data_IF_898162760341
#
_entry.id   IF_898162760341
#
_cell.length_a   1.000
_cell.length_b   1.000
_cell.length_c   1.000
_cell.angle_alpha   90.00
_cell.angle_beta   90.00
_cell.angle_gamma   90.00
#
_symmetry.space_group_name_H-M   'P 1'
#
loop_
_entity.id
_entity.type
_entity.pdbx_description
1 polymer ?
#
# COMPACT_ATOMS: atom_id res chain seq x y z
N UNK A 1 -0.04 -36.79 17.80
CA UNK A 1 -0.53 -35.18 17.41
C UNK A 1 -2.12 -35.58 17.72
N UNK A 2 -2.82 -34.95 18.95
CA UNK A 2 -3.90 -35.48 19.02
C UNK A 2 -5.04 -34.24 18.38
N UNK A 3 -5.35 -34.76 17.21
CA UNK A 3 -6.45 -34.33 16.34
C UNK A 3 -7.79 -33.76 17.63
N UNK A 4 -8.00 -32.24 18.23
CA UNK A 4 -8.84 -31.80 18.34
C UNK A 4 -9.90 -31.85 16.96
N UNK A 5 -10.58 -32.98 16.97
CA UNK A 5 -11.66 -32.58 16.18
C UNK A 5 -13.37 -31.59 16.76
N UNK A 6 -12.41 -30.61 16.27
CA UNK A 6 -13.26 -29.30 16.84
C UNK A 6 -14.43 -29.45 15.79
N UNK A 7 -15.75 -29.33 16.79
CA UNK A 7 -17.01 -29.14 16.33
C UNK A 7 -17.43 -28.54 14.40
N UNK A 8 -17.65 -29.30 13.22
CA UNK A 8 -18.01 -28.51 12.42
C UNK A 8 -19.09 -27.59 12.40
N UNK A 9 -18.60 -26.58 13.20
CA UNK A 9 -19.16 -25.44 12.85
C UNK A 9 -19.85 -24.76 12.17
N UNK A 10 -21.09 -24.18 11.33
CA UNK A 10 -21.44 -23.35 10.17
C UNK A 10 -20.65 -21.94 9.76
N UNK A 11 -20.08 -22.23 9.04
CA UNK A 11 -19.21 -20.72 8.44
C UNK A 11 -19.31 -19.45 8.97
N UNK A 12 -21.33 -19.08 8.60
CA UNK A 12 -21.67 -17.98 9.18
C UNK A 12 -20.64 -17.58 10.67
N UNK A 13 -20.64 -19.02 11.91
CA UNK A 13 -20.20 -18.46 12.56
C UNK A 13 -18.48 -17.83 12.60
N UNK A 14 -18.20 -18.92 11.89
CA UNK A 14 -16.46 -17.97 11.37
C UNK A 14 -16.39 -16.48 11.81
N UNK A 15 -17.59 -15.90 10.92
CA UNK A 15 -18.12 -14.18 10.63
C UNK A 15 -17.81 -14.01 12.06
N UNK A 16 -18.93 -14.16 12.91
CA UNK A 16 -19.18 -14.44 14.36
C UNK A 16 -18.24 -14.41 15.09
N UNK A 17 -17.26 -15.14 15.29
CA UNK A 17 -16.34 -15.15 15.64
C UNK A 17 -15.53 -14.38 15.39
N UNK A 18 -14.96 -13.97 14.27
CA UNK A 18 -14.09 -12.72 13.95
C UNK A 18 -14.44 -12.07 14.27
N UNK A 19 -15.36 -11.56 14.64
CA UNK A 19 -16.38 -9.80 14.99
C UNK A 19 -16.27 -9.82 16.11
N UNK A 20 -16.37 -11.11 17.13
CA UNK A 20 -15.98 -10.81 18.75
C UNK A 20 -14.90 -10.59 18.87
N UNK A 21 -13.59 -11.54 18.01
CA UNK A 21 -12.09 -11.60 18.49
C UNK A 21 -11.79 -10.42 18.07
N UNK A 22 -12.35 -9.57 17.32
CA UNK A 22 -12.34 -8.11 16.72
C UNK A 22 -12.71 -7.46 18.01
N UNK A 23 -13.73 -7.12 18.10
CA UNK A 23 -14.54 -6.90 19.36
C UNK A 23 -13.02 -7.20 20.63
N UNK A 24 -13.26 -7.79 21.10
CA UNK A 24 -11.96 -8.30 22.43
C UNK A 24 -10.64 -7.66 22.21
N UNK A 25 -10.38 -7.63 20.79
CA UNK A 25 -9.03 -7.19 20.72
C UNK A 25 -9.17 -5.26 20.89
N UNK A 26 -10.57 -4.66 20.03
CA UNK A 26 -10.64 -3.46 20.19
C UNK A 26 -10.59 -2.78 21.62
N UNK A 27 -11.42 -3.78 22.89
CA UNK A 27 -11.23 -4.00 24.03
C UNK A 27 -10.16 -3.77 25.08
N UNK A 28 -9.26 -4.77 24.98
CA UNK A 28 -7.65 -5.14 25.12
C UNK A 28 -6.97 -3.98 25.09
N UNK A 29 -6.89 -3.10 23.59
CA UNK A 29 -6.44 -1.98 23.47
C UNK A 29 -6.92 -0.88 23.84
N UNK A 30 -8.09 -0.51 24.41
CA UNK A 30 -8.80 0.38 25.00
C UNK A 30 -8.38 0.51 26.08
N UNK A 31 -8.71 -0.50 27.55
CA UNK A 31 -8.11 -0.97 28.45
C UNK A 31 -6.47 -0.30 28.78
N UNK A 32 -5.86 -1.03 27.84
CA UNK A 32 -3.82 -0.75 27.73
C UNK A 32 -3.72 0.51 27.59
N UNK A 33 -4.73 1.47 26.51
CA UNK A 33 -4.69 3.02 26.17
C UNK A 33 -5.04 3.61 27.97
N UNK A 34 -5.95 3.50 27.98
CA UNK A 34 -6.64 4.11 29.15
C UNK A 34 -5.80 3.96 30.75
N UNK A 35 -4.77 2.10 30.97
CA UNK A 35 -3.91 2.03 31.79
C UNK A 35 -2.92 2.77 31.92
N UNK A 36 -2.53 3.31 30.31
CA UNK A 36 -1.36 3.65 30.10
C UNK A 36 -1.72 5.72 29.95
N UNK A 37 -2.46 6.15 29.69
CA UNK A 37 -2.86 7.39 29.33
C UNK A 37 -3.30 8.10 30.06
N UNK A 38 -4.15 7.71 30.52
CA UNK A 38 -4.79 7.87 31.65
C UNK A 38 -4.26 9.11 32.45
N UNK A 39 -3.03 8.04 33.07
CA UNK A 39 -2.18 9.35 33.86
C UNK A 39 -1.41 10.21 33.82
N UNK A 40 -0.78 10.11 32.61
CA UNK A 40 0.03 11.57 31.75
C UNK A 40 -1.43 12.69 31.50
N UNK A 41 -2.38 12.50 30.92
CA UNK A 41 -3.30 12.94 30.61
C UNK A 41 -3.96 13.92 32.32
N UNK A 42 -4.35 13.26 33.28
CA UNK A 42 -4.50 14.16 34.63
C UNK A 42 -3.45 15.04 34.70
N UNK A 43 -1.95 14.77 34.58
CA UNK A 43 -1.01 15.39 35.24
C UNK A 43 -0.50 16.30 34.23
N UNK A 44 -1.04 16.44 32.84
CA UNK A 44 -1.21 17.13 31.78
C UNK A 44 -2.32 18.16 32.10
N UNK A 45 -3.32 17.79 32.15
CA UNK A 45 -4.40 18.79 32.99
C UNK A 45 -4.05 19.68 34.00
N UNK A 46 -3.43 19.18 35.11
CA UNK A 46 -3.07 19.63 36.32
C UNK A 46 -2.16 21.17 35.60
N UNK A 47 -1.44 20.66 35.49
CA UNK A 47 -0.12 21.41 34.59
C UNK A 47 -0.77 22.45 33.77
N UNK A 48 -1.74 22.52 33.34
CA UNK A 48 -1.99 23.74 31.84
C UNK A 48 -2.68 24.57 33.11
N UNK A 49 -3.57 23.70 34.36
CA UNK A 49 -4.89 24.58 35.18
C UNK A 49 -3.94 25.83 36.06
N UNK A 50 -2.84 24.78 36.67
CA UNK A 50 -1.68 25.46 37.38
C UNK A 50 -1.02 26.93 36.85
N UNK A 51 -0.74 26.26 35.66
CA UNK A 51 -0.07 27.74 34.94
C UNK A 51 -1.06 28.59 34.54
N UNK A 52 -2.21 28.50 34.11
CA UNK A 52 -3.55 29.18 34.15
C UNK A 52 -3.80 30.32 35.19
N UNK A 53 -3.80 29.50 36.43
CA UNK A 53 -4.04 30.28 37.86
C UNK A 53 -2.47 31.53 38.02
N UNK A 54 -1.73 30.32 37.61
CA UNK A 54 -0.10 31.44 38.27
C UNK A 54 0.20 32.28 37.34
N UNK A 55 -0.26 32.66 35.87
CA UNK A 55 -0.53 33.69 35.36
C UNK A 55 -1.36 34.48 35.30
N UNK A 56 -2.76 34.12 36.16
CA UNK A 56 -3.75 35.47 36.70
C UNK A 56 -3.46 35.61 37.53
N UNK A 57 -2.82 34.91 38.90
CA UNK A 57 -2.31 35.75 40.03
C UNK A 57 -0.76 36.96 39.73
N UNK A 58 -0.17 36.52 38.79
CA UNK A 58 1.13 37.11 37.98
C UNK A 58 0.65 38.26 37.44
N UNK A 59 -0.37 38.60 36.46
CA UNK A 59 -1.02 39.62 35.97
C UNK A 59 -2.52 39.87 36.06
N UNK A 60 -3.07 40.31 37.63
CA UNK A 60 -3.92 40.95 38.11
C UNK A 60 -4.54 42.47 36.92
N UNK A 61 -3.95 42.49 35.93
CA UNK A 61 -4.44 43.26 35.37
C UNK A 61 -5.77 42.89 34.24
N UNK A 62 -5.30 41.65 34.26
CA UNK A 62 -5.96 40.44 32.66
C UNK A 62 -7.38 39.77 33.56
N UNK A 63 -8.77 40.28 32.97
CA UNK A 63 -9.98 39.49 33.22
C UNK A 63 -9.50 38.31 32.81
N UNK A 64 -10.11 37.20 34.01
CA UNK A 64 -10.36 35.88 33.47
C UNK A 64 -10.41 35.64 31.89
N UNK A 65 -11.62 36.35 32.34
CA UNK A 65 -12.89 35.85 30.75
C UNK A 65 -11.96 36.67 29.61
N UNK A 66 -10.93 37.66 29.82
CA UNK A 66 -10.26 37.79 28.39
C UNK A 66 -9.46 37.02 28.02
N UNK A 67 -8.82 36.54 28.99
CA UNK A 67 -7.92 35.18 28.89
C UNK A 67 -8.11 33.84 28.54
N UNK A 68 -9.45 33.56 28.70
CA UNK A 68 -10.34 32.28 27.75
C UNK A 68 -10.49 32.96 26.72
N UNK A 69 -10.98 34.21 26.46
CA UNK A 69 -11.46 34.80 24.68
C UNK A 69 -10.17 34.70 24.08
N UNK A 70 -8.63 34.12 24.53
CA UNK A 70 -7.22 34.54 23.70
C UNK A 70 -7.05 33.30 23.48
N UNK A 71 -7.19 32.73 24.97
CA UNK A 71 -7.03 30.87 24.19
C UNK A 71 -7.90 30.11 23.50
N UNK A 72 -9.19 30.44 23.21
CA UNK A 72 -9.81 29.95 22.55
C UNK A 72 -9.78 30.61 20.96
N UNK A 73 -9.37 31.86 20.87
CA UNK A 73 -8.93 32.06 19.57
C UNK A 73 -7.39 31.53 18.95
N UNK A 74 -6.62 31.44 20.22
CA UNK A 74 -5.22 30.58 20.18
C UNK A 74 -5.58 29.00 19.54
N UNK A 75 -6.17 28.39 20.20
CA UNK A 75 -6.80 26.99 20.40
C UNK A 75 -7.40 26.96 18.69
N UNK A 76 -8.35 27.90 18.41
CA UNK A 76 -9.02 27.55 16.78
C UNK A 76 -8.04 28.13 15.98
N UNK A 77 -7.14 28.66 15.74
CA UNK A 77 -5.97 29.01 15.15
C UNK A 77 -4.91 28.04 14.97
N UNK A 78 -4.76 26.81 16.09
CA UNK A 78 -3.80 26.13 15.95
C UNK A 78 -4.61 24.86 15.52
N UNK A 79 -5.48 24.42 15.51
CA UNK A 79 -6.22 23.80 14.72
C UNK A 79 -6.48 23.74 13.53
N UNK A 80 -5.96 24.83 12.87
CA UNK A 80 -5.98 25.01 11.18
C UNK A 80 -4.68 24.81 10.92
N UNK A 81 -3.56 24.38 12.03
CA UNK A 81 -2.35 25.00 11.90
C UNK A 81 -1.35 26.20 11.78
N UNK A 82 -2.28 26.98 12.40
CA UNK A 82 -1.89 28.72 12.09
C UNK A 82 -1.01 28.65 14.15
N UNK A 83 0.19 28.49 13.79
CA UNK A 83 0.56 28.73 15.54
C UNK A 83 0.51 30.48 15.97
N UNK A 84 0.04 30.64 17.22
CA UNK A 84 0.17 32.44 17.77
C UNK A 84 1.48 32.03 18.18
N UNK A 85 2.27 31.25 18.96
CA UNK A 85 4.28 31.28 19.01
C UNK A 85 5.36 31.91 18.05
N UNK A 86 5.39 33.24 18.15
CA UNK A 86 5.82 34.21 17.16
C UNK A 86 7.30 33.19 17.23
N UNK A 87 7.89 32.43 16.30
CA UNK A 87 9.04 32.59 15.54
C UNK A 87 8.63 32.54 14.41
N UNK A 88 7.92 32.12 13.74
CA UNK A 88 7.39 31.05 12.63
C UNK A 88 6.35 31.79 11.71
N UNK A 89 6.27 33.19 11.58
CA UNK A 89 5.64 34.16 10.70
C UNK A 89 5.39 34.04 9.46
N UNK A 90 7.25 33.36 9.06
CA UNK A 90 8.13 33.01 7.72
C UNK A 90 7.38 31.75 7.28
N UNK A 91 6.84 31.05 8.12
CA UNK A 91 6.45 29.25 7.55
C UNK A 91 4.52 29.41 6.80
N UNK A 92 4.62 29.81 5.50
CA UNK A 92 3.31 29.91 4.78
C UNK A 92 2.98 28.33 4.45
N UNK A 93 1.78 28.03 5.05
CA UNK A 93 0.95 26.79 5.43
C UNK A 93 1.19 26.04 3.83
N UNK A 94 0.72 27.01 2.68
CA UNK A 94 0.10 27.08 1.94
C UNK A 94 1.22 27.41 0.63
N UNK A 95 2.36 27.28 0.69
CA UNK A 95 3.36 27.02 -0.17
C UNK A 95 3.29 25.54 -0.99
N UNK A 96 3.55 25.73 -2.81
CA UNK A 96 3.47 24.78 -3.62
C UNK A 96 3.79 23.57 -3.15
N UNK A 97 5.21 22.86 -2.11
CA UNK A 97 5.40 21.76 -2.15
C UNK A 97 4.89 21.32 -0.64
N UNK A 98 4.49 22.45 0.04
CA UNK A 98 3.64 21.97 0.92
C UNK A 98 1.77 21.40 0.97
N UNK A 99 1.41 22.64 0.41
CA UNK A 99 0.28 22.08 -0.51
C UNK A 99 0.22 20.43 -1.61
N UNK A 100 1.49 20.58 -1.89
CA UNK A 100 1.85 18.84 -2.31
C UNK A 100 1.66 17.66 -1.42
N UNK A 101 2.40 18.52 -0.13
CA UNK A 101 2.69 16.82 0.66
C UNK A 101 0.94 17.16 1.39
N UNK A 102 0.42 18.18 1.38
CA UNK A 102 -1.01 18.28 1.89
C UNK A 102 -1.93 16.84 0.49
N UNK A 103 -1.68 17.46 -0.26
CA UNK A 103 -2.94 16.86 -1.36
C UNK A 103 -2.07 15.30 -1.38
N UNK A 104 -0.77 14.97 -1.88
CA UNK A 104 -0.78 13.52 -1.34
C UNK A 104 -1.24 13.02 -0.53
N UNK A 105 -0.89 13.60 0.76
CA UNK A 105 -1.29 12.44 2.35
C UNK A 105 -2.93 12.34 2.03
N UNK A 106 -3.93 13.42 1.47
CA UNK A 106 -5.49 13.07 1.35
C UNK A 106 -5.67 12.34 0.55
N UNK A 107 -4.63 11.84 -0.46
CA UNK A 107 -4.79 10.95 -1.71
C UNK A 107 -4.53 9.30 -0.89
N UNK A 108 -3.33 9.91 -0.54
CA UNK A 108 -2.89 8.35 0.25
C UNK A 108 -3.72 7.69 1.64
N UNK A 109 -4.74 8.72 1.96
CA UNK A 109 -5.63 8.69 2.85
C UNK A 109 -4.96 8.45 4.33
N UNK A 110 -3.85 9.41 4.47
CA UNK A 110 -2.78 9.36 5.61
C UNK A 110 -3.20 10.52 6.23
N UNK A 111 -3.40 11.82 5.64
CA UNK A 111 -4.45 12.68 6.64
C UNK A 111 -3.86 13.19 7.72
N UNK A 112 -3.30 13.63 7.92
CA UNK A 112 -2.12 14.75 9.26
C UNK A 112 -2.92 15.37 9.70
N UNK A 113 -3.95 15.87 9.11
CA UNK A 113 -4.50 17.28 9.94
C UNK A 113 -4.05 18.11 10.56
N UNK A 114 -2.47 18.73 10.33
CA UNK A 114 -1.85 19.63 10.43
C UNK A 114 -2.02 20.82 9.75
N UNK A 115 -2.46 20.38 8.42
CA UNK A 115 -3.21 21.76 7.37
C UNK A 115 -4.07 21.31 6.99
N UNK A 116 -5.39 21.74 6.71
CA UNK A 116 -6.78 21.27 6.23
C UNK A 116 -7.02 23.24 5.70
N UNK A 117 -7.92 22.72 4.50
CA UNK A 117 -8.61 23.77 3.97
C UNK A 117 -9.84 24.71 5.07
N UNK A 118 -9.28 25.90 5.10
CA UNK A 118 -9.85 27.08 5.96
C UNK A 118 -11.40 27.40 4.74
N UNK A 119 -11.34 27.88 4.03
CA UNK A 119 -12.14 28.24 3.10
C UNK A 119 -13.76 27.69 2.53
N UNK A 120 -14.53 27.99 2.66
CA UNK A 120 -15.70 26.73 1.96
C UNK A 120 -15.66 26.31 0.89
N UNK A 121 -14.94 27.17 -0.23
CA UNK A 121 -14.58 26.81 -1.57
C UNK A 121 -13.41 25.44 -1.33
N UNK A 122 -12.06 25.80 -0.74
CA UNK A 122 -11.54 24.70 -0.38
C UNK A 122 -11.47 23.38 0.25
N UNK A 123 -12.77 23.62 1.22
CA UNK A 123 -13.32 21.98 1.38
C UNK A 123 -14.51 21.66 0.28
N UNK A 124 -14.77 22.18 0.11
CA UNK A 124 -15.76 21.52 -1.00
C UNK A 124 -14.67 21.05 -2.25
N UNK A 125 -13.73 21.77 -3.01
CA UNK A 125 -12.56 21.05 -3.93
C UNK A 125 -12.31 19.97 -3.24
N UNK A 126 -12.06 19.99 -1.71
CA UNK A 126 -11.35 18.70 -0.92
C UNK A 126 -12.20 17.25 -1.30
N UNK A 127 -13.52 17.63 -1.53
CA UNK A 127 -14.52 16.79 -1.25
C UNK A 127 -14.22 16.63 -2.96
N UNK A 128 -14.51 16.70 -4.30
CA UNK A 128 -14.69 16.90 -5.29
C UNK A 128 -13.26 15.78 -5.69
N UNK A 129 -12.04 16.85 -5.17
CA UNK A 129 -11.35 16.01 -5.69
C UNK A 129 -10.65 14.84 -4.80
N UNK A 130 -10.61 14.35 -3.28
CA UNK A 130 -10.44 12.95 -3.14
C UNK A 130 -11.68 11.83 -3.80
N UNK A 131 -13.06 12.32 -3.88
CA UNK A 131 -13.65 11.57 -4.70
C UNK A 131 -13.56 10.48 -6.21
N UNK A 132 -12.76 11.86 -6.69
CA UNK A 132 -11.43 10.92 -7.77
C UNK A 132 -10.87 10.59 -7.94
N UNK A 133 -9.57 11.54 -6.74
CA UNK A 133 -8.12 11.20 -6.24
C UNK A 133 -8.13 9.88 -5.89
N UNK A 134 -8.55 9.43 -4.70
CA UNK A 134 -8.55 8.17 -4.05
C UNK A 134 -8.66 6.80 -5.08
N UNK A 135 -9.86 6.83 -5.42
CA UNK A 135 -10.02 5.42 -6.80
C UNK A 135 -8.56 5.51 -7.46
N UNK A 136 -8.08 6.68 -8.40
CA UNK A 136 -7.13 6.39 -8.95
C UNK A 136 -5.96 6.58 -8.62
N UNK A 137 -5.50 7.17 -6.79
CA UNK A 137 -4.53 6.31 -6.37
C UNK A 137 -4.81 4.89 -6.17
N UNK A 138 -5.30 4.57 -5.56
CA UNK A 138 -5.59 3.41 -4.92
C UNK A 138 -5.48 2.11 -6.60
N UNK A 139 -5.92 2.48 -7.87
CA UNK A 139 -5.09 1.63 -8.97
C UNK A 139 -4.03 2.12 -9.51
N UNK A 140 -3.24 3.61 -8.98
CA UNK A 140 -2.46 3.27 -9.32
C UNK A 140 -0.90 2.72 -8.71
N UNK A 141 -1.45 2.65 -7.27
CA UNK A 141 -0.91 1.88 -6.09
C UNK A 141 -1.19 0.27 -6.24
N UNK A 142 -1.79 -0.19 -6.84
CA UNK A 142 -2.21 -1.19 -7.41
C UNK A 142 -0.97 -1.63 -8.56
N UNK A 143 -1.59 -1.41 -9.64
CA UNK A 143 -0.39 -1.05 -10.46
C UNK A 143 0.86 -1.32 -10.38
N UNK A 144 1.46 -0.43 -9.53
CA UNK A 144 2.66 -0.51 -9.39
C UNK A 144 3.24 -1.43 -8.59
N UNK A 145 2.33 -2.00 -7.31
CA UNK A 145 2.43 -3.07 -6.88
C UNK A 145 3.14 -4.33 -7.91
N UNK A 146 1.80 -4.37 -8.12
CA UNK A 146 1.79 -5.51 -9.39
C UNK A 146 3.04 -5.97 -10.19
N UNK A 147 3.29 -4.83 -10.95
CA UNK A 147 4.49 -4.24 -11.84
C UNK A 147 5.54 -4.90 -11.33
N UNK A 148 5.98 -4.35 -9.58
CA UNK A 148 7.01 -4.81 -8.93
C UNK A 148 6.86 -6.30 -8.42
N UNK A 149 5.65 -6.79 -7.99
CA UNK A 149 5.99 -7.99 -7.62
C UNK A 149 6.60 -9.11 -8.73
N UNK A 150 6.00 -8.46 -9.81
CA UNK A 150 6.74 -9.35 -11.02
C UNK A 150 8.48 -9.67 -11.44
N UNK A 151 8.75 -8.66 -11.08
CA UNK A 151 10.25 -8.40 -10.78
C UNK A 151 10.61 -9.40 -9.00
N UNK A 152 10.26 -8.80 -8.51
CA UNK A 152 10.44 -8.72 -6.92
C UNK A 152 10.10 -10.11 -6.23
N UNK A 153 8.89 -10.81 -6.39
CA UNK A 153 8.86 -11.83 -5.91
C UNK A 153 8.97 -12.96 -7.04
N UNK A 154 8.07 -12.91 -8.41
CA UNK A 154 8.10 -14.16 -9.33
C UNK A 154 9.17 -14.61 -9.67
N UNK A 155 10.52 -13.89 -10.16
CA UNK A 155 11.89 -13.69 -10.93
C UNK A 155 12.63 -14.62 -9.90
N UNK A 156 12.56 -14.27 -9.02
CA UNK A 156 13.63 -14.68 -7.83
C UNK A 156 13.21 -16.11 -7.22
N UNK A 157 12.41 -16.32 -6.79
CA UNK A 157 11.39 -17.47 -6.13
C UNK A 157 11.27 -18.41 -7.44
N UNK A 158 11.19 -18.16 -8.60
CA UNK A 158 10.90 -18.99 -9.81
C UNK A 158 12.88 -19.43 -9.71
N UNK A 159 13.37 -18.34 -9.86
CA UNK A 159 14.82 -18.45 -10.31
C UNK A 159 15.51 -19.49 -9.23
N UNK A 160 15.16 -19.25 -7.76
CA UNK A 160 15.82 -20.17 -6.89
C UNK A 160 15.40 -21.50 -6.83
N UNK A 161 13.59 -21.81 -7.07
CA UNK A 161 13.05 -23.29 -7.74
C UNK A 161 14.01 -23.54 -8.61
N UNK A 162 14.06 -23.52 -9.62
CA UNK A 162 14.55 -23.65 -10.82
C UNK A 162 15.93 -24.33 -10.98
N UNK A 163 16.94 -23.12 -9.88
CA UNK A 163 18.35 -23.36 -9.91
C UNK A 163 18.61 -24.57 -9.12
N UNK A 164 17.99 -24.69 -7.57
CA UNK A 164 18.61 -25.56 -6.32
C UNK A 164 17.36 -26.50 -6.23
N UNK A 165 15.76 -26.12 -6.57
CA UNK A 165 14.86 -27.36 -6.69
C UNK A 165 14.54 -27.19 -5.38
N UNK A 166 14.60 -26.35 -4.38
CA UNK A 166 14.07 -26.03 -3.32
C UNK A 166 12.03 -25.72 -3.31
N UNK A 167 11.26 -26.76 -2.53
CA UNK A 167 10.04 -26.91 -2.54
C UNK A 167 10.04 -25.03 -2.70
N UNK A 168 8.51 -24.91 -3.72
CA UNK A 168 8.21 -23.20 -3.64
C UNK A 168 7.67 -22.70 -2.43
N UNK A 169 6.71 -23.37 -1.94
CA UNK A 169 6.42 -22.77 -0.58
C UNK A 169 7.39 -22.21 0.16
N UNK A 170 8.64 -22.89 0.61
CA UNK A 170 9.38 -22.51 1.41
C UNK A 170 10.52 -21.52 0.96
N UNK A 171 10.63 -21.42 -0.03
CA UNK A 171 11.39 -20.46 -0.87
C UNK A 171 10.13 -18.85 -0.94
N UNK A 172 8.79 -19.08 -0.96
CA UNK A 172 8.07 -18.24 -1.18
C UNK A 172 8.10 -17.19 0.55
N UNK A 173 7.96 -18.33 1.72
CA UNK A 173 7.68 -17.77 2.80
C UNK A 173 9.72 -17.62 3.46
N UNK A 174 10.75 -17.87 2.80
CA UNK A 174 11.94 -17.66 3.09
C UNK A 174 11.90 -16.01 2.59
N UNK A 175 11.56 -15.92 1.43
CA UNK A 175 11.94 -14.85 0.42
C UNK A 175 10.67 -13.91 1.06
N UNK A 176 9.70 -13.88 1.53
CA UNK A 176 8.51 -13.51 2.02
C UNK A 176 9.13 -12.44 3.20
N UNK A 177 9.80 -13.30 4.06
CA UNK A 177 10.45 -12.40 5.26
C UNK A 177 11.61 -11.84 4.73
N UNK A 178 12.30 -12.11 3.91
CA UNK A 178 13.37 -11.44 3.50
C UNK A 178 13.34 -9.95 3.67
N UNK A 179 12.44 -9.98 2.38
CA UNK A 179 11.93 -8.68 1.62
C UNK A 179 10.87 -7.96 2.58
N UNK A 180 10.14 -8.80 3.67
CA UNK A 180 9.89 -7.97 5.06
C UNK A 180 10.83 -7.37 5.48
N UNK A 181 11.41 -7.81 6.48
CA UNK A 181 13.00 -7.64 6.63
C UNK A 181 13.45 -6.22 6.48
N UNK A 182 13.99 -6.72 4.57
CA UNK A 182 14.53 -5.36 4.16
C UNK A 182 13.90 -4.21 4.12
N UNK A 183 12.63 -4.09 3.98
CA UNK A 183 11.61 -3.11 3.39
C UNK A 183 11.35 -2.36 5.41
N UNK A 184 11.15 -3.10 6.58
CA UNK A 184 11.21 -2.92 7.63
C UNK A 184 12.42 -2.17 7.90
N UNK A 185 14.03 -2.19 7.39
CA UNK A 185 15.09 -1.62 7.88
C UNK A 185 15.51 -0.42 6.64
N UNK A 186 15.15 -0.75 5.36
CA UNK A 186 14.99 0.49 4.56
C UNK A 186 14.14 1.50 4.94
N UNK A 187 12.75 1.48 4.65
CA UNK A 187 11.70 2.21 4.72
C UNK A 187 11.28 2.67 6.53
N UNK A 188 11.71 2.10 7.48
CA UNK A 188 10.89 2.35 8.60
C UNK A 188 12.72 2.92 9.59
N UNK A 189 12.66 1.72 9.69
CA UNK A 189 14.74 2.06 10.63
C UNK A 189 15.65 3.27 9.89
N UNK A 190 16.42 2.70 8.62
CA UNK A 190 17.07 4.24 8.14
C UNK A 190 16.56 5.35 8.34
N UNK A 191 15.29 5.63 7.77
CA UNK A 191 14.45 6.72 8.06
C UNK A 191 14.11 7.06 9.10
N UNK A 192 13.79 6.77 10.20
CA UNK A 192 13.96 6.96 11.58
C UNK A 192 15.29 7.27 11.88
N UNK A 193 16.53 7.24 11.88
CA UNK A 193 17.87 7.68 12.40
C UNK A 193 17.95 8.96 11.31
N UNK A 194 17.64 9.42 10.07
CA UNK A 194 17.38 10.57 8.72
C UNK A 194 16.47 11.73 9.87
N UNK A 195 15.30 11.31 10.16
CA UNK A 195 14.41 12.10 10.78
C UNK A 195 15.05 12.49 12.51
N UNK A 196 15.53 11.66 13.16
CA UNK A 196 15.74 12.03 14.52
C UNK A 196 17.36 12.67 14.08
N UNK A 197 18.25 12.86 13.26
CA UNK A 197 19.50 13.51 12.82
C UNK A 197 18.91 14.99 12.44
N UNK A 198 17.63 15.03 11.84
CA UNK A 198 17.65 16.61 11.11
C UNK A 198 16.12 17.52 11.77
N UNK A 199 15.50 16.74 12.73
CA UNK A 199 14.15 17.12 13.18
C UNK A 199 14.80 17.77 14.65
N UNK A 200 15.01 18.92 14.95
CA UNK A 200 15.33 20.02 16.07
C UNK A 200 14.08 19.43 17.11
N UNK A 201 14.10 18.89 18.28
CA UNK A 201 13.09 17.97 19.53
C UNK A 201 12.92 16.87 19.05
N UNK A 202 13.39 16.05 18.46
CA UNK A 202 13.14 14.69 17.97
C UNK A 202 13.70 13.51 18.91
N UNK A 203 12.94 12.84 19.41
CA UNK A 203 14.43 11.62 20.16
C UNK A 203 14.03 10.43 18.58
N UNK A 204 14.89 9.67 18.59
CA UNK A 204 14.68 8.26 18.07
C UNK A 204 13.48 7.52 17.71
N UNK A 205 12.78 7.13 18.76
CA UNK A 205 10.99 6.55 19.29
C UNK A 205 10.36 7.43 18.48
N UNK A 206 9.99 9.02 18.56
CA UNK A 206 9.05 9.46 17.75
C UNK A 206 9.29 9.61 16.27
N UNK A 207 10.97 10.12 15.75
CA UNK A 207 10.91 9.13 14.70
C UNK A 207 10.69 7.97 14.05
N UNK A 208 10.71 7.06 14.56
CA UNK A 208 10.13 5.78 14.79
C UNK A 208 9.09 5.39 14.37
N UNK A 209 8.09 6.28 15.24
CA UNK A 209 7.03 6.41 15.83
C UNK A 209 6.13 6.76 14.45
N UNK A 210 6.58 7.89 13.72
CA UNK A 210 6.32 8.96 12.74
C UNK A 210 6.41 8.06 11.74
N UNK A 211 7.74 7.29 11.13
CA UNK A 211 7.64 6.59 10.22
C UNK A 211 6.87 5.28 10.03
N UNK A 212 6.35 4.49 11.06
CA UNK A 212 5.45 3.73 11.32
C UNK A 212 3.84 4.57 10.99
N UNK A 213 3.64 5.32 11.93
CA UNK A 213 2.28 5.71 11.49
C UNK A 213 1.64 6.02 10.29
N UNK A 214 3.11 6.86 9.64
CA UNK A 214 3.02 7.42 7.99
C UNK A 214 2.78 6.41 7.68
N UNK A 215 3.64 5.83 7.42
CA UNK A 215 3.62 4.39 6.19
C UNK A 215 2.69 3.09 6.21
N UNK A 216 2.34 3.27 7.47
CA UNK A 216 0.68 2.78 7.63
C UNK A 216 -0.74 3.41 7.56
N UNK A 217 0.14 4.60 7.17
CA UNK A 217 -1.66 5.21 6.35
C UNK A 217 -2.60 6.13 7.74
N UNK A 218 -1.66 5.61 8.66
CA UNK A 218 -2.72 6.28 10.38
C UNK A 218 -2.55 7.98 10.15
N UNK A 219 -1.59 8.17 10.03
CA UNK A 219 -1.17 9.76 9.78
C UNK A 219 -1.93 10.50 11.39
N UNK A 220 -1.51 10.31 12.40
CA UNK A 220 -2.05 11.14 13.36
C UNK A 220 -1.52 12.55 13.94
N UNK A 221 -1.03 13.37 12.79
CA UNK A 221 -0.17 14.29 12.45
C UNK A 221 0.36 15.15 14.02
N UNK A 222 0.47 14.45 14.79
CA UNK A 222 1.44 14.65 16.38
C UNK A 222 2.70 14.92 15.65
N UNK A 223 3.31 14.26 14.88
CA UNK A 223 4.62 14.38 14.36
C UNK A 223 4.40 14.76 12.89
N UNK A 224 4.77 15.95 12.76
CA UNK A 224 5.03 16.15 10.98
C UNK A 224 6.26 17.06 10.71
N UNK A 225 7.38 16.41 9.52
CA UNK A 225 8.64 17.07 9.77
C UNK A 225 8.54 18.12 8.95
N UNK A 226 9.44 19.26 8.63
CA UNK A 226 9.80 20.34 8.23
C UNK A 226 9.26 21.25 8.47
N UNK A 227 9.49 21.79 9.93
CA UNK A 227 9.53 22.69 10.54
C UNK A 227 10.65 23.93 10.39
N UNK A 228 11.86 22.90 10.61
CA UNK A 228 13.53 23.63 10.72
C UNK A 228 14.19 24.07 9.46
N UNK A 229 14.43 25.34 9.38
CA UNK A 229 15.79 25.73 8.22
C UNK A 229 15.29 26.89 7.01
N UNK A 230 16.03 26.87 6.73
CA UNK A 230 16.25 28.15 5.20
C UNK A 230 15.20 27.72 4.76
N UNK A 231 13.95 29.01 3.89
CA UNK A 231 13.07 28.55 3.02
C UNK A 231 13.13 27.44 1.88
N UNK A 232 14.44 27.58 1.22
CA UNK A 232 14.81 26.87 0.11
C UNK A 232 15.26 25.42 0.60
N UNK A 233 15.84 25.39 1.68
CA UNK A 233 15.89 23.83 2.40
C UNK A 233 14.83 23.20 2.71
N UNK A 234 13.81 23.70 3.13
CA UNK A 234 12.70 23.47 3.78
C UNK A 234 11.92 22.53 2.18
N UNK A 235 11.50 23.06 1.54
CA UNK A 235 11.03 23.23 -0.02
C UNK A 235 11.78 21.99 -0.14
N UNK A 236 12.59 21.51 -0.54
CA UNK A 236 13.20 20.95 -0.97
C UNK A 236 13.25 19.38 -0.34
N UNK A 237 13.32 19.58 1.34
CA UNK A 237 12.73 18.45 1.97
C UNK A 237 11.63 18.22 2.44
N UNK A 238 10.60 18.88 2.59
CA UNK A 238 9.54 18.62 2.22
C UNK A 238 8.75 17.83 0.46
N UNK A 239 9.51 18.37 -0.51
CA UNK A 239 9.65 17.62 -1.21
C UNK A 239 9.98 16.03 -1.30
N UNK A 240 10.98 15.71 -0.67
CA UNK A 240 11.96 14.58 -0.58
C UNK A 240 11.20 13.43 0.27
N UNK A 241 10.25 14.34 1.54
CA UNK A 241 9.51 13.52 2.46
C UNK A 241 8.55 13.37 1.63
N UNK A 242 7.92 13.75 0.61
CA UNK A 242 6.52 13.63 0.12
C UNK A 242 6.78 12.36 -0.96
N UNK A 243 8.20 12.40 -1.89
CA UNK A 243 8.24 11.39 -2.63
C UNK A 243 8.72 9.95 -1.63
N UNK A 244 9.29 10.01 -0.30
CA UNK A 244 9.18 8.95 0.58
C UNK A 244 8.60 8.55 1.01
N UNK A 245 6.97 9.19 1.19
CA UNK A 245 6.13 8.43 1.43
C UNK A 245 5.40 7.91 0.72
N UNK A 246 5.10 8.50 -0.51
CA UNK A 246 4.70 7.45 -1.65
C UNK A 246 5.51 6.49 -2.08
N UNK A 247 7.08 6.24 -2.05
CA UNK A 247 7.69 4.95 -2.31
C UNK A 247 7.71 4.14 -1.37
N UNK A 248 7.61 4.57 -0.07
CA UNK A 248 7.67 3.66 1.08
C UNK A 248 6.03 3.12 1.33
N UNK A 249 4.91 3.82 1.38
CA UNK A 249 3.99 3.03 0.90
C UNK A 249 3.83 2.09 -0.11
N UNK A 250 4.44 2.46 -1.24
CA UNK A 250 4.16 1.27 -2.31
C UNK A 250 5.06 0.15 -1.74
N UNK A 251 6.48 0.48 -1.05
CA UNK A 251 7.05 -0.43 -0.45
C UNK A 251 6.66 -1.97 0.50
N UNK A 252 5.53 -0.93 1.64
CA UNK A 252 5.05 -1.47 2.53
C UNK A 252 3.57 -2.49 2.10
N UNK A 253 2.54 -1.42 0.51
CA UNK A 253 1.98 -2.72 0.27
C UNK A 253 2.43 -3.60 -0.65
N UNK A 254 3.77 -3.34 -1.11
CA UNK A 254 4.54 -4.81 -1.85
C UNK A 254 4.81 -5.74 -0.76
N UNK A 255 5.22 -5.43 0.50
CA UNK A 255 5.70 -6.73 1.60
C UNK A 255 4.39 -7.18 2.21
N UNK A 256 3.24 -6.30 2.22
CA UNK A 256 1.61 -7.22 3.06
C UNK A 256 1.08 -7.93 1.56
N UNK A 257 1.07 -7.64 0.75
CA UNK A 257 0.87 -8.20 -0.74
C UNK A 257 1.73 -9.47 -0.95
N UNK A 258 3.03 -9.43 -0.55
CA UNK A 258 3.94 -10.72 -0.60
C UNK A 258 3.66 -11.48 0.07
N UNK A 259 3.11 -11.42 1.72
CA UNK A 259 2.09 -12.37 2.70
C UNK A 259 1.24 -12.65 2.55
N UNK A 260 0.26 -12.00 1.77
CA UNK A 260 -0.92 -12.33 1.65
C UNK A 260 -0.82 -13.41 1.11
N UNK A 261 0.00 -12.86 -0.22
CA UNK A 261 -0.09 -14.27 -1.19
C UNK A 261 0.62 -15.73 -1.03
N UNK A 262 1.36 -15.71 0.37
CA UNK A 262 1.97 -17.31 1.06
C UNK A 262 0.43 -17.94 0.92
N UNK A 263 0.62 -19.20 1.04
CA UNK A 263 -0.12 -20.34 0.83
C UNK A 263 -0.60 -20.68 2.30
N UNK A 264 -0.42 -20.22 2.96
CA UNK A 264 -0.75 -20.80 4.54
C UNK A 264 -1.88 -19.76 4.85
N UNK A 265 -1.46 -18.11 4.50
CA UNK A 265 -2.26 -17.01 5.04
C UNK A 265 -3.65 -17.04 3.97
N UNK A 266 -3.38 -17.61 2.59
CA UNK A 266 -4.72 -18.05 1.64
C UNK A 266 -5.22 -19.46 1.92
N UNK A 267 -5.04 -20.06 3.11
CA UNK A 267 -5.76 -21.12 3.45
C UNK A 267 -6.09 -20.90 4.42
N UNK A 268 -5.65 -20.02 5.09
CA UNK A 268 -6.57 -19.19 6.97
C UNK A 268 -7.68 -18.50 6.30
N UNK A 269 -7.09 -17.62 4.79
CA UNK A 269 -8.49 -17.19 4.40
C UNK A 269 -9.69 -17.65 3.97
N UNK A 270 -9.40 -19.37 3.10
CA UNK A 270 -10.51 -19.79 2.65
C UNK A 270 -11.12 -20.80 3.59
N UNK A 271 -10.93 -20.58 4.87
CA UNK A 271 -11.74 -20.67 6.39
C UNK A 271 -12.82 -19.80 6.25
N UNK A 272 -12.99 -18.55 5.91
CA UNK A 272 -14.05 -17.49 5.92
C UNK A 272 -14.22 -16.98 4.93
N UNK A 273 -14.16 -17.61 3.60
CA UNK A 273 -14.85 -17.76 2.28
C UNK A 273 -15.91 -18.88 2.33
N UNK A 274 -17.19 -18.21 1.48
CA UNK A 274 -18.13 -18.43 1.15
C UNK A 274 -17.71 -20.27 0.52
N UNK A 275 -18.42 -21.65 0.45
CA UNK A 275 -17.88 -22.20 -0.63
C UNK A 275 -18.06 -22.20 -1.95
N UNK A 276 -19.13 -21.80 -2.37
CA UNK A 276 -19.44 -21.22 -3.49
C UNK A 276 -18.88 -20.17 -4.53
N UNK A 277 -17.77 -19.02 -3.66
CA UNK A 277 -17.12 -18.73 -4.24
C UNK A 277 -15.89 -18.77 -4.62
N UNK A 278 -15.58 -20.13 -3.49
CA UNK A 278 -14.18 -20.51 -3.74
C UNK A 278 -13.94 -22.17 -4.78
N UNK A 279 -15.25 -22.78 -5.20
CA UNK A 279 -15.68 -23.79 -6.40
C UNK A 279 -15.37 -22.69 -7.99
N UNK A 280 -15.84 -21.59 -7.69
CA UNK A 280 -15.66 -20.55 -8.82
C UNK A 280 -14.53 -20.44 -9.44
N UNK A 281 -13.66 -19.90 -8.16
CA UNK A 281 -12.08 -19.72 -8.21
C UNK A 281 -11.15 -20.97 -8.51
N UNK A 282 -11.34 -22.02 -8.00
CA UNK A 282 -10.66 -23.47 -8.23
C UNK A 282 -11.07 -23.76 -10.04
N UNK A 283 -12.22 -23.25 -10.08
CA UNK A 283 -12.40 -23.73 -11.64
C UNK A 283 -11.87 -22.49 -12.68
N UNK A 284 -11.63 -21.40 -12.57
CA UNK A 284 -11.50 -20.93 -13.17
C UNK A 284 -9.68 -20.75 -13.46
N UNK A 285 -9.28 -21.20 -11.87
CA UNK A 285 -7.66 -21.44 -12.17
C UNK A 285 -7.49 -22.59 -13.02
N UNK A 286 -8.33 -23.21 -12.83
CA UNK A 286 -7.92 -25.11 -13.41
C UNK A 286 -8.30 -24.65 -14.99
N UNK A 287 -9.10 -24.10 -15.67
CA UNK A 287 -9.33 -23.50 -16.74
C UNK A 287 -7.94 -22.47 -17.35
N UNK A 288 -7.80 -21.92 -16.85
CA UNK A 288 -6.46 -20.88 -17.22
C UNK A 288 -4.98 -21.93 -17.02
N UNK A 289 -5.20 -22.56 -16.41
CA UNK A 289 -4.14 -23.35 -16.29
C UNK A 289 -4.00 -24.29 -17.68
N UNK A 290 -5.10 -24.88 -17.96
CA UNK A 290 -5.41 -25.72 -18.85
C UNK A 290 -5.02 -24.80 -20.44
N UNK A 291 -5.61 -23.80 -20.31
CA UNK A 291 -4.91 -22.79 -21.58
C UNK A 291 -3.93 -22.57 -21.95
N UNK A 292 -2.93 -22.57 -21.02
CA UNK A 292 -1.26 -21.87 -20.89
C UNK A 292 -0.75 -23.76 -21.30
N UNK A 293 -1.30 -24.56 -20.56
CA UNK A 293 -0.90 -25.82 -21.15
C UNK A 293 -0.97 -26.33 -23.11
N UNK A 294 -1.82 -25.84 -23.32
CA UNK A 294 -2.80 -26.31 -24.75
C UNK A 294 -1.42 -25.03 -25.46
N UNK A 295 -1.36 -23.82 -24.99
CA UNK A 295 -0.09 -22.93 -25.67
C UNK A 295 1.08 -23.43 -25.56
N UNK A 296 1.66 -24.58 -24.99
CA UNK A 296 2.96 -24.54 -24.69
C UNK A 296 2.67 -26.16 -25.62
N UNK A 297 1.67 -26.52 -26.32
CA UNK A 297 1.74 -27.65 -26.84
C UNK A 297 1.64 -27.60 -28.68
N UNK A 298 0.87 -26.50 -28.38
CA UNK A 298 0.85 -26.10 -30.01
C UNK A 298 2.09 -25.42 -30.83
N UNK A 299 3.10 -25.33 -30.17
CA UNK A 299 4.36 -24.96 -30.75
C UNK A 299 4.99 -25.83 -31.65
N UNK A 300 5.09 -26.02 -32.93
CA UNK A 300 5.61 -26.69 -33.77
C UNK A 300 6.73 -27.12 -33.52
N UNK A 301 7.33 -27.57 -33.52
CA UNK A 301 8.66 -28.56 -33.73
C UNK A 301 9.27 -28.05 -35.19
N UNK A 302 10.73 -27.29 -35.01
CA UNK A 302 11.09 -27.38 -36.73
C UNK A 302 12.69 -26.82 -36.85
N UNK A 303 12.95 -28.11 -36.33
CA UNK A 303 14.90 -28.35 -37.08
C UNK A 303 14.70 -29.47 -37.97
N UNK A 304 15.61 -29.32 -38.93
CA UNK A 304 16.08 -30.49 -39.42
C UNK A 304 17.79 -30.50 -39.37
N UNK A 305 18.58 -31.25 -39.15
CA UNK A 305 19.68 -31.45 -39.11
C UNK A 305 19.98 -31.94 -40.11
N UNK A 306 20.57 -31.67 -41.44
CA UNK A 306 21.19 -32.43 -42.42
C UNK A 306 22.38 -32.12 -42.95
N UNK A 307 23.62 -32.94 -43.00
CA UNK A 307 25.00 -32.23 -43.36
C UNK A 307 25.31 -32.83 -44.84
N UNK A 308 25.90 -32.49 -45.69
CA UNK A 308 26.90 -32.94 -46.72
C UNK A 308 26.02 -33.91 -47.88
N UNK A 309 25.68 -33.51 -49.10
CA UNK A 309 26.96 -34.17 -50.25
C UNK A 309 25.91 -33.95 -51.40
N UNK A 310 26.88 -33.33 -52.50
CA UNK A 310 27.10 -33.86 -53.84
C UNK A 310 25.99 -33.15 -54.81
N UNK A 311 26.62 -32.54 -55.82
CA UNK A 311 26.51 -31.77 -56.98
C UNK A 311 25.41 -32.19 -58.77
N UNK A 312 25.10 -31.24 -58.93
CA UNK A 312 25.17 -31.10 -60.20
C UNK A 312 23.53 -30.80 -61.01
N UNK A 313 23.29 -29.91 -61.33
CA UNK A 313 22.77 -30.07 -62.73
C UNK A 313 21.31 -29.97 -63.95
N UNK A 314 21.31 -29.36 -64.56
CA UNK A 314 19.98 -29.26 -65.48
C UNK A 314 18.86 -29.56 -65.52
N UNK A 315 17.85 -28.87 -65.73
CA UNK A 315 17.85 -27.57 -66.96
C UNK A 315 16.99 -28.09 -67.92
N UNK A 316 15.57 -28.28 -68.32
CA UNK A 316 14.81 -28.18 -69.52
C UNK A 316 13.24 -28.12 -69.15
N UNK A 317 13.00 -26.78 -69.32
CA UNK A 317 11.80 -26.87 -70.42
C UNK A 317 10.70 -27.96 -70.42
N UNK A 318 9.46 -27.34 -70.21
CA UNK A 318 8.28 -27.23 -71.54
C UNK A 318 8.14 -28.23 -72.27
N UNK A 319 7.25 -28.99 -72.67
CA UNK A 319 6.02 -28.60 -73.54
C UNK A 319 4.75 -30.38 -73.51
N UNK A 320 3.21 -29.59 -73.97
CA UNK A 320 2.21 -30.25 -73.93
C UNK A 320 2.42 -31.51 -74.81
N UNK A 321 1.38 -32.35 -74.54
CA UNK A 321 0.94 -33.27 -75.73
C UNK A 321 -0.70 -33.94 -75.44
N UNK A 322 -1.58 -32.99 -75.84
CA UNK A 322 -3.33 -34.16 -76.35
C UNK A 322 -3.56 -35.17 -75.63
N UNK A 323 -4.68 -34.82 -75.21
CA UNK A 323 -5.97 -35.20 -75.65
C UNK A 323 -5.97 -36.64 -76.36
N UNK A 324 -7.14 -37.19 -76.26
CA UNK A 324 -8.88 -37.57 -76.34
C UNK A 324 -9.64 -38.23 -75.67
N UNK A 325 -10.95 -37.93 -75.76
CA UNK A 325 -12.18 -38.86 -76.01
C UNK A 325 -13.18 -39.07 -74.52
N UNK A 326 -13.90 -38.42 -73.78
CA UNK A 326 -15.51 -38.88 -74.45
C UNK A 326 -16.11 -39.65 -73.56
N UNK A 327 -16.97 -39.07 -73.34
CA UNK A 327 -18.74 -39.26 -73.04
C UNK A 327 -19.11 -38.82 -71.89
N UNK A 328 -20.41 -38.60 -72.02
CA UNK A 328 -21.24 -37.57 -71.23
C UNK A 328 -22.55 -38.85 -70.57
N UNK A 329 -23.76 -37.98 -70.24
CA UNK A 329 -24.03 -37.53 -68.75
C UNK A 329 -25.19 -38.75 -68.05
N UNK A 330 -24.93 -38.34 -66.64
CA UNK A 330 -26.73 -39.28 -66.20
C UNK A 330 -26.69 -38.04 -65.01
N UNK A 331 -27.78 -37.03 -65.85
CA UNK A 331 -28.63 -36.31 -64.68
C UNK A 331 -29.93 -37.43 -64.59
N UNK A 332 -30.92 -36.53 -62.90
CA UNK A 332 -31.95 -36.94 -63.04
C UNK A 332 -32.08 -37.49 -61.70
N UNK A 333 -33.21 -36.74 -60.73
CA UNK A 333 -32.78 -36.14 -60.04
C UNK A 333 -33.99 -35.62 -58.76
N UNK A 334 -33.85 -34.23 -57.81
CA UNK A 334 -34.69 -34.36 -56.92
C UNK A 334 -35.35 -34.97 -56.52
N UNK A 335 -35.93 -35.23 -55.10
CA UNK A 335 -37.15 -34.57 -54.58
C UNK A 335 -36.23 -33.82 -52.88
#
# INVERSE_FOLDING_TARGET
MVSLDLPKMPRVWNYWLLLVIYLLFLALGALVFMGIEARHEGALRQTVGDAYQQFLLDNPCIAPSSMDKLLDVAIIADNYGVSVLGNSSDIENWEFTSALFFAASVLTTTGYGHTVPLSNGGKIFCIVYTFFGIPATLFLLTCAVNGLMKLTNTRPINYIHARWGYPLGIVAVVHAVILGLLVFFSFIILPAFVFWAMEDGWNFLESLYFCFISLSTIGLGDYVPGRAGSPKLREFYKFTITCYLIIGLIAMLLAIETFFNLQDIRNFFRLFKPKRTQVREDDRLGILSQDELAQEMEAPDSTPLAVISGATKEGHQSKDLFAENGRTPVDIPQE
#
